data_IF_644037442947
#
_entry.id   IF_644037442947
#
_cell.length_a   1.000
_cell.length_b   1.000
_cell.length_c   1.000
_cell.angle_alpha   90.00
_cell.angle_beta   90.00
_cell.angle_gamma   90.00
#
_symmetry.space_group_name_H-M   'P 1'
#
loop_
_entity.id
_entity.type
_entity.pdbx_description
1 polymer ?
#
# COMPACT_ATOMS: atom_id res chain seq x y z
N UNK A 1 19.79 9.75 -9.43
CA UNK A 1 19.36 10.76 -8.67
C UNK A 1 18.69 10.21 -7.16
N UNK A 2 19.08 10.83 -6.17
CA UNK A 2 18.32 10.71 -5.25
C UNK A 2 17.42 11.44 -4.57
N UNK A 3 16.32 11.60 -4.91
CA UNK A 3 14.70 12.18 -4.65
C UNK A 3 14.56 11.49 -3.39
N UNK A 4 15.48 11.78 -2.17
CA UNK A 4 14.86 11.63 -0.77
C UNK A 4 13.01 11.87 -0.62
N UNK A 5 12.33 11.05 -0.75
CA UNK A 5 10.82 11.13 -0.84
C UNK A 5 10.90 11.84 0.46
N UNK A 6 9.68 12.87 0.12
CA UNK A 6 9.13 13.65 1.34
C UNK A 6 7.97 12.65 1.74
N UNK A 7 7.43 13.22 3.11
CA UNK A 7 6.49 12.50 3.50
C UNK A 7 5.36 13.62 2.01
N UNK A 8 4.31 13.30 2.23
CA UNK A 8 2.91 14.02 1.51
C UNK A 8 2.50 14.84 2.60
N UNK A 9 2.40 16.18 2.22
CA UNK A 9 1.17 16.80 3.31
C UNK A 9 0.60 16.20 3.99
N UNK A 10 -0.47 17.02 4.92
CA UNK A 10 -1.22 16.52 5.67
C UNK A 10 -2.41 16.80 4.66
N UNK A 11 -3.66 15.77 4.61
CA UNK A 11 -4.73 15.77 4.13
C UNK A 11 -5.59 16.96 4.07
N UNK A 12 -5.73 17.72 2.88
CA UNK A 12 -6.85 19.00 2.89
C UNK A 12 -8.40 18.40 3.42
N UNK A 13 -8.65 19.40 3.92
CA UNK A 13 -10.43 19.22 4.61
C UNK A 13 -11.14 18.82 3.20
N UNK A 14 -12.09 17.32 3.56
CA UNK A 14 -12.70 16.94 1.96
C UNK A 14 -11.68 16.65 1.32
N UNK A 15 -10.60 16.03 1.67
CA UNK A 15 -10.13 15.77 -0.48
C UNK A 15 -10.16 14.25 0.11
N UNK A 16 -9.55 13.45 -0.52
CA UNK A 16 -9.19 11.86 -0.76
C UNK A 16 -8.04 11.78 -0.97
N UNK A 17 -7.16 10.89 -0.17
CA UNK A 17 -6.09 9.99 -0.42
C UNK A 17 -6.42 8.87 -0.69
N UNK A 18 -5.13 8.56 -1.82
CA UNK A 18 -5.09 7.09 -2.63
C UNK A 18 -3.60 6.91 -2.46
N UNK A 19 -3.78 5.74 -1.76
CA UNK A 19 -2.62 4.89 -1.87
C UNK A 19 -2.42 4.00 -2.12
N UNK A 20 -1.60 3.48 -2.75
CA UNK A 20 -1.60 2.04 -3.64
C UNK A 20 -0.48 1.42 -2.87
N UNK A 21 -0.63 0.57 -2.16
CA UNK A 21 0.37 -0.10 -1.35
C UNK A 21 0.60 -1.68 -2.30
N UNK A 22 0.22 -2.05 -3.01
CA UNK A 22 0.98 -3.13 -4.18
C UNK A 22 0.07 -3.11 -5.82
N UNK A 23 0.34 -3.55 -6.42
CA UNK A 23 -0.16 -3.89 -7.91
C UNK A 23 0.36 -2.29 -9.02
N UNK A 24 1.40 -2.04 -8.43
CA UNK A 24 2.15 -0.23 -9.42
C UNK A 24 3.50 -1.26 -10.17
N UNK A 25 3.25 -0.84 -11.08
CA UNK A 25 4.84 -1.49 -11.93
C UNK A 25 4.61 -3.18 -12.18
N UNK A 26 4.19 -3.75 -11.18
CA UNK A 26 3.94 -5.26 -10.69
C UNK A 26 2.54 -5.68 -11.38
N UNK A 27 2.59 -7.35 -11.23
CA UNK A 27 1.72 -8.22 -11.22
C UNK A 27 1.39 -8.45 -9.94
N UNK A 28 0.07 -8.47 -9.72
CA UNK A 28 -0.06 -9.29 -8.31
C UNK A 28 0.09 -8.04 -7.10
N UNK A 29 -0.06 -8.44 -5.49
CA UNK A 29 0.17 -7.70 -4.70
C UNK A 29 -1.21 -6.64 -4.53
N UNK A 30 -2.25 -6.90 -5.04
CA UNK A 30 -2.56 -5.50 -5.11
C UNK A 30 -3.58 -5.10 -4.04
N UNK A 31 -2.85 -3.89 -3.73
CA UNK A 31 -3.91 -3.32 -2.28
C UNK A 31 -4.29 -1.98 -2.25
N UNK A 32 -5.02 -1.09 -2.53
CA UNK A 32 -5.24 0.20 -2.62
C UNK A 32 -6.02 0.52 -1.03
N UNK A 33 -5.61 1.37 -0.51
CA UNK A 33 -5.92 2.46 0.41
C UNK A 33 -6.79 3.98 0.02
N UNK A 34 -8.27 3.97 0.46
CA UNK A 34 -8.40 5.41 0.04
C UNK A 34 -8.75 5.70 1.62
N UNK A 35 -8.13 7.02 1.67
CA UNK A 35 -8.24 7.51 3.25
C UNK A 35 -9.06 8.86 2.93
N UNK A 36 -10.57 8.71 3.75
CA UNK A 36 -11.13 10.23 3.44
C UNK A 36 -12.38 10.68 4.60
N UNK A 37 -11.68 12.01 5.44
CA UNK A 37 -12.26 12.31 6.62
C UNK A 37 -12.65 11.41 7.80
N UNK A 38 -10.81 10.82 7.72
CA UNK A 38 -10.36 10.46 8.48
C UNK A 38 -10.29 8.77 9.23
N UNK A 39 -11.28 8.20 7.85
CA UNK A 39 -11.90 6.72 7.47
C UNK A 39 -10.77 6.25 6.77
N UNK A 40 -10.88 5.36 6.24
CA UNK A 40 -9.71 4.31 5.55
C UNK A 40 -11.00 3.15 4.81
N UNK A 41 -10.83 2.83 3.19
CA UNK A 41 -11.45 1.87 2.73
C UNK A 41 -10.40 0.96 2.04
N UNK A 42 -10.34 -0.42 2.08
CA UNK A 42 -9.15 -0.77 1.43
C UNK A 42 -9.97 -1.60 0.32
N UNK A 43 -9.57 -1.30 -0.97
CA UNK A 43 -9.74 -2.46 -1.90
C UNK A 43 -8.69 -3.13 -2.61
N UNK A 44 -9.18 -4.74 -2.47
CA UNK A 44 -7.96 -5.63 -2.31
C UNK A 44 -7.09 -5.69 -1.24
N UNK A 45 -6.81 -6.70 -1.15
CA UNK A 45 -5.93 -7.59 -0.49
C UNK A 45 -5.24 -8.65 -1.05
N UNK A 46 -4.49 -8.68 -2.36
CA UNK A 46 -3.87 -9.71 -3.25
C UNK A 46 -2.50 -9.95 -2.89
N UNK A 47 -1.89 -11.47 -3.04
CA UNK A 47 -0.60 -11.34 -2.75
C UNK A 47 0.08 -11.57 -4.26
N UNK A 48 1.66 -11.77 -3.61
CA UNK A 48 2.26 -11.82 -4.99
C UNK A 48 2.95 -13.04 -4.87
N UNK A 49 2.89 -14.02 -5.69
CA UNK A 49 4.06 -15.34 -5.99
C UNK A 49 5.44 -15.09 -6.35
N UNK A 50 6.45 -15.69 -5.73
CA UNK A 50 7.67 -15.29 -5.39
C UNK A 50 7.98 -16.05 -7.11
N UNK A 51 9.08 -15.62 -7.48
CA UNK A 51 9.70 -16.48 -8.98
C UNK A 51 11.02 -16.90 -8.62
N UNK A 52 11.68 -17.79 -8.84
CA UNK A 52 12.46 -18.61 -9.00
C UNK A 52 14.04 -17.94 -8.26
N UNK A 53 14.08 -16.55 -8.33
CA UNK A 53 15.01 -16.06 -7.43
C UNK A 53 14.77 -15.31 -5.99
N UNK A 54 13.73 -15.77 -5.50
CA UNK A 54 13.33 -15.45 -4.11
C UNK A 54 13.36 -16.75 -3.31
N UNK A 55 14.59 -17.66 -2.83
CA UNK A 55 14.10 -18.51 -2.53
C UNK A 55 14.24 -19.02 -1.03
N UNK A 56 12.91 -19.94 -0.77
CA UNK A 56 12.57 -19.63 1.14
C UNK A 56 11.37 -18.83 1.17
N UNK A 57 10.96 -17.65 -0.17
CA UNK A 57 9.69 -17.09 -0.13
C UNK A 57 8.43 -18.10 -0.68
N UNK A 58 7.26 -18.16 0.23
CA UNK A 58 5.84 -18.67 -0.48
C UNK A 58 5.22 -17.56 -0.93
N UNK A 59 5.25 -16.65 -0.29
CA UNK A 59 3.97 -15.60 -0.85
C UNK A 59 4.89 -14.00 -0.46
N UNK A 60 4.57 -12.87 -1.32
CA UNK A 60 5.06 -11.46 -0.85
C UNK A 60 3.61 -10.34 -0.87
N UNK A 61 3.48 -10.01 0.75
CA UNK A 61 2.52 -9.23 1.02
C UNK A 61 2.35 -7.94 0.70
N UNK A 62 1.52 -6.72 0.36
CA UNK A 62 1.56 -5.66 0.46
C UNK A 62 1.90 -5.08 2.33
N UNK A 63 2.98 -4.21 2.33
CA UNK A 63 3.48 -3.89 3.77
C UNK A 63 1.80 -2.74 4.62
N UNK A 64 1.37 -3.65 5.33
CA UNK A 64 0.42 -3.34 6.17
C UNK A 64 0.96 -2.08 7.11
N UNK A 65 1.93 -2.09 7.15
CA UNK A 65 2.64 -0.79 8.78
C UNK A 65 1.82 0.46 8.31
N UNK A 66 1.25 0.60 6.86
CA UNK A 66 0.54 1.96 6.68
C UNK A 66 -0.82 2.19 7.40
N UNK A 67 -1.47 0.66 7.09
CA UNK A 67 -2.66 0.68 8.52
C UNK A 67 -2.81 0.06 9.88
N UNK A 68 -1.52 -0.05 10.19
CA UNK A 68 -1.63 -1.22 11.52
C UNK A 68 -2.23 -0.36 12.41
N UNK A 69 -1.94 1.20 13.09
CA UNK A 69 -2.52 1.57 14.22
C UNK A 69 -3.74 2.20 14.02
N UNK A 70 -5.24 1.76 12.90
CA UNK A 70 -6.13 2.62 11.89
C UNK A 70 -7.45 1.35 12.50
N UNK A 71 -6.95 -0.32 12.83
CA UNK A 71 -7.56 -0.89 12.51
C UNK A 71 -9.12 -0.62 13.72
N UNK A 72 -8.99 0.01 14.42
CA UNK A 72 -10.02 0.44 16.13
C UNK A 72 -10.69 1.60 15.14
#
# INVERSE_FOLDING_TARGET
MDLALTPPAPLAPGGLRVTALGGINEIGRNMTVFEHLGRLLIVDCGVLFPTHDEPGVDLILPDLRHVEGRLD
#
